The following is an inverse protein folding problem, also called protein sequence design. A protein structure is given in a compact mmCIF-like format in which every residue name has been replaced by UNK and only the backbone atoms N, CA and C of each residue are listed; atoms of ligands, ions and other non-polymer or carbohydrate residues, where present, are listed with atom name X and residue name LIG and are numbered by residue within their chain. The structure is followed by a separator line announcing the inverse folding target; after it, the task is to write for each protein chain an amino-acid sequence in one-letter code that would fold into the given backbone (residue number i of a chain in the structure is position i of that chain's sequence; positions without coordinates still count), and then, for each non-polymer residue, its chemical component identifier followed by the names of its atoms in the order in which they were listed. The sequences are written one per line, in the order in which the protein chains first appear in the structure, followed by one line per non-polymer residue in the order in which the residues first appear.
data_IF_511538543573
#
_entry.id   IF_511538543573
#
_cell.length_a   1.000
_cell.length_b   1.000
_cell.length_c   1.000
_cell.angle_alpha   90.00
_cell.angle_beta   90.00
_cell.angle_gamma   90.00
#
_symmetry.space_group_name_H-M   'P 1'
#
loop_
_entity.id
_entity.type
_entity.pdbx_description
1 polymer ?
#
# COMPACT_ATOMS: atom_id res chain seq x y z
N UNK A 1 -31.20 1.27 -14.82
CA UNK A 1 -29.26 1.54 -15.09
C UNK A 1 -28.58 1.86 -13.82
N UNK A 2 -28.70 1.35 -12.87
CA UNK A 2 -28.63 0.60 -11.67
C UNK A 2 -27.02 1.58 -11.04
N UNK A 3 -27.47 2.54 -10.39
CA UNK A 3 -26.09 3.39 -9.90
C UNK A 3 -25.29 2.74 -9.06
N UNK A 4 -24.20 2.48 -9.30
CA UNK A 4 -23.53 1.38 -8.52
C UNK A 4 -23.33 2.22 -7.03
N UNK A 5 -23.27 2.15 -6.19
CA UNK A 5 -22.94 2.56 -5.13
C UNK A 5 -21.41 2.79 -4.52
N UNK A 6 -20.99 3.92 -3.81
CA UNK A 6 -19.57 3.95 -4.06
C UNK A 6 -18.84 3.00 -2.91
N UNK A 7 -20.31 1.99 -2.25
CA UNK A 7 -19.44 0.71 -1.61
C UNK A 7 -19.30 -0.43 -2.66
N UNK A 8 -19.84 -0.29 -3.78
CA UNK A 8 -19.91 -1.45 -4.42
C UNK A 8 -18.53 -1.69 -5.79
N UNK A 9 -17.51 -0.93 -5.22
CA UNK A 9 -16.18 -0.76 -6.01
C UNK A 9 -14.96 -0.54 -4.99
N UNK A 10 -14.85 -2.05 -4.30
CA UNK A 10 -13.92 -2.11 -3.32
C UNK A 10 -12.20 -2.53 -4.11
N UNK A 11 -11.69 -1.55 -4.40
CA UNK A 11 -10.42 -1.79 -5.67
C UNK A 11 -9.55 -2.92 -4.54
N UNK A 12 -9.28 -4.09 -5.77
CA UNK A 12 -8.67 -4.93 -4.87
C UNK A 12 -7.15 -4.85 -4.12
N UNK A 13 -7.18 -5.53 -2.46
CA UNK A 13 -6.15 -4.48 -1.64
C UNK A 13 -5.01 -5.87 -1.80
N UNK A 14 -3.74 -5.47 -2.02
CA UNK A 14 -2.56 -6.83 -1.94
C UNK A 14 -1.81 -5.76 -0.70
N UNK A 15 -1.60 -7.11 -0.42
CA UNK A 15 -0.64 -7.15 1.25
C UNK A 15 0.56 -8.07 0.76
N UNK A 16 2.00 -7.53 1.49
CA UNK A 16 3.02 -8.87 1.50
C UNK A 16 2.98 -9.64 2.30
N UNK A 17 2.73 -10.61 2.51
CA UNK A 17 2.61 -11.39 3.49
C UNK A 17 4.31 -11.59 3.89
N UNK A 18 3.98 -11.19 5.70
CA UNK A 18 5.35 -11.59 6.67
C UNK A 18 5.31 -12.96 7.09
N UNK A 19 6.81 -12.68 7.68
CA UNK A 19 6.74 -14.55 8.51
C UNK A 19 5.84 -14.55 9.63
N UNK A 20 5.33 -13.56 10.48
CA UNK A 20 4.51 -13.09 11.38
C UNK A 20 3.22 -12.45 10.85
N UNK A 21 1.92 -12.96 11.26
CA UNK A 21 0.56 -12.43 10.63
C UNK A 21 0.46 -13.19 9.51
N UNK A 22 -1.36 -12.56 8.74
CA UNK A 22 -1.31 -13.23 7.94
C UNK A 22 -1.99 -14.70 7.81
N UNK A 23 -2.50 -15.31 8.89
CA UNK A 23 -2.59 -16.84 9.28
C UNK A 23 -3.95 -17.13 8.13
N UNK A 24 -4.57 -16.46 7.65
CA UNK A 24 -6.18 -16.66 6.68
C UNK A 24 -5.06 -17.14 5.33
N UNK A 25 -4.19 -16.20 4.69
CA UNK A 25 -3.62 -16.29 3.46
C UNK A 25 -2.72 -17.58 3.45
N UNK A 26 -1.88 -17.73 4.88
CA UNK A 26 -1.27 -19.07 4.80
C UNK A 26 -2.12 -20.23 4.64
N UNK A 27 -3.17 -20.64 6.00
CA UNK A 27 -4.15 -21.57 5.28
C UNK A 27 -4.32 -21.87 3.84
N UNK A 28 -4.35 -21.02 2.77
CA UNK A 28 -4.89 -21.10 1.70
C UNK A 28 -3.29 -21.59 0.63
N UNK A 29 -2.36 -21.47 1.55
CA UNK A 29 -0.84 -21.75 1.11
C UNK A 29 -0.02 -21.10 0.78
N UNK A 30 -0.18 -19.39 0.97
CA UNK A 30 0.61 -18.76 0.76
C UNK A 30 1.73 -18.54 1.44
N UNK A 31 2.87 -18.48 1.21
CA UNK A 31 3.89 -17.99 1.96
C UNK A 31 4.55 -16.89 2.20
N UNK A 32 5.45 -16.13 2.99
CA UNK A 32 6.11 -15.52 3.12
C UNK A 32 6.72 -15.04 1.85
N UNK A 33 6.95 -13.62 1.65
CA UNK A 33 7.07 -13.37 0.27
C UNK A 33 6.37 -12.54 -0.70
N UNK A 34 5.64 -13.79 -0.51
CA UNK A 34 4.14 -13.29 -1.65
C UNK A 34 3.36 -11.96 -1.30
N UNK A 35 2.52 -11.98 -2.44
CA UNK A 35 0.93 -10.64 -2.35
C UNK A 35 0.21 -11.22 -2.16
N UNK A 36 -0.71 -10.95 -1.37
CA UNK A 36 -2.23 -11.57 -1.14
C UNK A 36 -3.18 -10.93 -1.04
N UNK A 37 -3.85 -10.82 -2.05
CA UNK A 37 -5.33 -10.30 -2.50
C UNK A 37 -6.71 -10.49 -1.20
N UNK A 38 -6.95 -9.74 -0.71
CA UNK A 38 -7.63 -9.73 0.32
C UNK A 38 -9.13 -9.75 -0.24
N UNK A 39 -9.73 -8.99 -1.89
CA UNK A 39 -11.10 -9.41 -1.71
C UNK A 39 -10.95 -10.56 -2.68
N UNK A 40 -9.83 -10.87 -3.80
CA UNK A 40 -9.96 -12.55 -4.30
C UNK A 40 -9.40 -13.06 -3.64
N UNK A 41 -8.89 -13.36 -2.54
CA UNK A 41 -8.00 -14.76 -2.07
C UNK A 41 -7.08 -14.75 -2.76
N UNK A 42 -6.61 -14.54 -4.08
CA UNK A 42 -5.47 -14.50 -5.13
C UNK A 42 -3.91 -14.43 -4.45
N UNK A 43 -3.28 -14.89 -4.76
CA UNK A 43 -1.62 -14.98 -4.23
C UNK A 43 -0.38 -14.79 -4.97
N UNK A 44 0.19 -13.62 -5.19
CA UNK A 44 1.30 -13.55 -6.58
C UNK A 44 2.73 -12.96 -5.51
N UNK A 45 3.49 -13.56 -6.40
CA UNK A 45 5.24 -13.37 -6.62
C UNK A 45 5.56 -12.23 -6.79
N UNK A 46 4.82 -11.41 -7.69
CA UNK A 46 5.42 -9.93 -8.39
C UNK A 46 3.61 -9.38 -8.51
N UNK A 47 4.22 -8.05 -8.78
CA UNK A 47 2.92 -7.07 -8.93
C UNK A 47 3.70 -6.28 -9.94
N UNK A 48 2.81 -6.44 -11.07
CA UNK A 48 3.41 -5.67 -12.52
C UNK A 48 2.31 -4.30 -12.69
N UNK A 49 2.73 -3.27 -11.76
CA UNK A 49 1.70 -2.48 -12.23
C UNK A 49 2.25 -0.89 -13.14
N UNK A 50 0.89 0.18 -13.77
CA UNK A 50 1.61 0.75 -13.80
C UNK A 50 1.21 1.97 -12.86
N UNK A 51 1.67 2.90 -11.98
CA UNK A 51 1.58 3.54 -10.95
C UNK A 51 0.74 4.59 -11.48
N UNK A 52 -0.31 4.69 -10.51
CA UNK A 52 -1.47 6.24 -10.51
C UNK A 52 -0.82 7.18 -9.57
N UNK A 53 -1.40 6.57 -8.24
CA UNK A 53 -0.42 7.44 -7.32
C UNK A 53 -0.14 6.85 -6.65
N UNK A 54 0.46 7.54 -4.97
CA UNK A 54 1.06 7.07 -3.89
C UNK A 54 1.13 8.02 -2.72
N UNK A 55 -0.37 7.71 -2.17
CA UNK A 55 -1.01 8.54 -0.80
C UNK A 55 0.07 7.66 0.33
N UNK A 56 0.57 9.02 0.98
CA UNK A 56 0.96 8.93 2.45
C UNK A 56 0.25 9.40 3.19
N UNK A 57 0.54 7.85 4.63
CA UNK A 57 -0.62 7.92 5.37
C UNK A 57 0.70 8.07 6.54
N UNK A 58 -0.33 8.04 7.71
CA UNK A 58 0.40 7.40 9.17
C UNK A 58 -0.19 6.69 9.99
N UNK A 59 0.15 5.84 10.66
CA UNK A 59 -0.76 4.91 11.46
C UNK A 59 0.30 4.57 12.49
N UNK A 60 -0.53 4.86 13.79
CA UNK A 60 -0.18 3.84 15.42
C UNK A 60 -1.25 3.05 15.32
N UNK A 61 -0.07 1.56 15.39
CA UNK A 61 -0.61 0.64 16.14
C UNK A 61 -0.65 0.35 17.59
N UNK A 62 -1.57 -0.94 17.81
CA UNK A 62 -1.23 -0.90 19.34
C UNK A 62 0.26 -1.68 19.84
N UNK A 63 0.18 -2.39 21.12
CA UNK A 63 0.73 -2.67 21.77
C UNK A 63 1.47 -4.35 20.68
N UNK A 64 0.05 -5.04 20.36
CA UNK A 64 0.13 -5.90 19.30
C UNK A 64 -0.61 -5.07 17.88
N UNK A 65 -0.20 -5.84 17.06
CA UNK A 65 -1.28 -5.83 15.61
C UNK A 65 -1.90 -6.45 15.74
N UNK A 66 -3.29 -6.07 15.47
CA UNK A 66 -4.22 -7.07 15.35
C UNK A 66 -5.37 -6.46 14.68
N UNK A 67 -6.28 -7.35 14.05
CA UNK A 67 -7.29 -6.86 12.98
C UNK A 67 -8.12 -6.23 13.53
N UNK A 68 -7.75 -5.73 14.80
CA UNK A 68 -8.73 -4.27 15.19
C UNK A 68 -8.34 -2.64 14.27
N UNK A 69 -7.41 -3.45 13.67
CA UNK A 69 -7.01 -1.95 13.17
C UNK A 69 -5.97 -0.91 14.05
N UNK A 70 -5.56 0.07 13.28
CA UNK A 70 -4.09 1.25 13.89
C UNK A 70 -5.31 1.91 15.50
N UNK A 71 -4.87 2.25 16.25
CA UNK A 71 -5.49 3.02 17.28
C UNK A 71 -5.10 4.57 17.08
N UNK A 72 -5.01 4.49 16.24
CA UNK A 72 -4.91 6.34 15.24
C UNK A 72 -4.71 6.44 14.09
N UNK A 73 -5.13 6.49 13.23
CA UNK A 73 -4.72 7.40 12.07
C UNK A 73 -4.45 8.57 11.22
N UNK A 74 -3.83 8.23 10.18
CA UNK A 74 -4.09 10.08 9.37
C UNK A 74 -4.38 8.97 7.53
N UNK A 75 -5.04 9.95 7.02
CA UNK A 75 -5.11 8.74 5.83
C UNK A 75 -4.44 10.24 4.68
N UNK A 76 -4.15 11.22 5.28
CA UNK A 76 -3.35 12.33 4.39
C UNK A 76 -2.39 12.59 5.12
N UNK A 77 -1.35 11.84 4.79
CA UNK A 77 -0.53 12.73 5.99
C UNK A 77 0.24 14.21 5.84
N UNK A 78 -0.03 14.64 4.63
CA UNK A 78 0.35 15.91 4.35
C UNK A 78 -0.78 17.06 5.09
N UNK A 79 -1.75 16.61 4.96
CA UNK A 79 -2.57 18.02 5.75
C UNK A 79 -2.30 17.98 7.23
N UNK A 80 -1.58 16.74 7.96
CA UNK A 80 -1.36 16.52 9.05
C UNK A 80 -2.27 16.55 10.42
N UNK A 81 -3.58 15.73 9.78
CA UNK A 81 -5.10 15.70 10.20
C UNK A 81 -4.93 14.58 10.38
N UNK A 82 -5.21 13.76 12.00
CA UNK A 82 -5.52 12.42 12.33
C UNK A 82 -7.24 12.14 11.80
N UNK A 83 -7.25 10.70 11.87
CA UNK A 83 -9.05 10.60 11.83
C UNK A 83 -9.85 10.97 12.81
N UNK A 84 -9.53 11.38 14.09
CA UNK A 84 -10.17 12.06 15.03
C UNK A 84 -10.38 13.74 15.07
N UNK A 85 -9.23 14.43 14.09
CA UNK A 85 -9.95 15.81 13.54
C UNK A 85 -8.26 16.51 14.56
N UNK A 86 -7.21 15.55 14.90
CA UNK A 86 -6.36 16.26 15.60
C UNK A 86 -5.05 16.60 14.99
N UNK A 87 -4.32 17.30 15.28
CA UNK A 87 -2.92 17.81 14.95
C UNK A 87 -1.88 16.59 14.89
N UNK A 88 -1.23 15.71 13.82
CA UNK A 88 -0.26 15.26 13.91
C UNK A 88 1.14 16.28 14.66
N UNK A 89 1.15 17.30 14.12
CA UNK A 89 2.53 17.67 14.36
C UNK A 89 2.69 17.67 15.82
N UNK A 90 1.59 18.13 16.54
CA UNK A 90 1.71 18.33 18.18
C UNK A 90 1.49 16.69 18.64
N UNK A 91 1.72 16.01 18.12
CA UNK A 91 1.62 14.70 18.28
C UNK A 91 2.87 14.13 19.03
N UNK A 92 3.10 13.11 20.24
CA UNK A 92 4.51 12.52 20.90
C UNK A 92 4.79 11.59 20.51
N UNK A 93 3.68 10.61 19.59
CA UNK A 93 4.24 9.22 18.81
C UNK A 93 4.03 9.45 17.90
N UNK A 94 4.07 11.19 17.00
CA UNK A 94 4.44 11.30 15.82
C UNK A 94 6.49 10.69 15.77
N UNK A 95 6.41 9.93 14.57
CA UNK A 95 8.02 9.63 14.13
C UNK A 95 8.08 9.80 12.57
N UNK A 96 8.60 10.33 12.22
CA UNK A 96 8.96 11.19 10.52
C UNK A 96 9.68 10.06 10.16
N UNK A 97 10.85 9.84 10.85
CA UNK A 97 12.10 8.66 10.31
C UNK A 97 12.15 7.52 11.21
N UNK A 98 11.05 6.68 10.95
CA UNK A 98 10.99 5.50 11.70
C UNK A 98 12.13 4.51 11.51
N UNK A 99 13.55 4.36 10.64
CA UNK A 99 14.40 4.07 9.92
C UNK A 99 16.07 4.73 10.69
N UNK A 100 15.47 5.50 11.45
CA UNK A 100 16.31 6.19 12.53
C UNK A 100 16.34 6.05 14.06
N UNK A 101 15.70 5.17 14.64
CA UNK A 101 15.24 4.84 15.90
C UNK A 101 15.08 2.97 15.80
N UNK A 102 14.96 2.12 16.74
CA UNK A 102 15.30 0.64 17.01
C UNK A 102 13.98 0.26 17.01
N UNK A 103 14.44 -1.09 16.42
CA UNK A 103 12.54 -1.26 16.39
C UNK A 103 11.50 -1.58 17.63
N UNK A 104 12.05 -1.90 18.87
CA UNK A 104 11.31 -1.31 20.21
C UNK A 104 10.18 -0.22 20.18
N UNK A 105 11.28 1.09 20.20
CA UNK A 105 10.77 2.55 20.37
C UNK A 105 10.10 2.49 19.00
N UNK A 106 10.09 1.88 17.42
CA UNK A 106 9.26 2.19 16.24
C UNK A 106 7.61 1.55 16.37
N UNK A 107 7.81 0.86 17.68
CA UNK A 107 6.71 -0.26 17.42
C UNK A 107 5.63 0.99 18.35
N UNK A 108 5.65 1.31 19.20
CA UNK A 108 5.12 2.29 19.90
C UNK A 108 5.22 3.46 19.34
N UNK A 109 5.20 3.82 18.29
CA UNK A 109 5.32 5.08 17.47
C UNK A 109 4.24 5.31 16.48
N UNK A 110 3.79 6.31 15.90
CA UNK A 110 2.87 6.65 15.00
C UNK A 110 3.46 6.96 13.13
N UNK A 111 3.54 5.68 12.34
CA UNK A 111 4.64 5.93 11.58
C UNK A 111 4.13 5.97 10.17
N UNK A 112 4.93 7.06 9.11
CA UNK A 112 4.19 6.36 7.87
C UNK A 112 4.20 5.38 7.20
N UNK A 113 3.14 5.38 6.33
CA UNK A 113 2.50 4.39 5.35
C UNK A 113 2.68 4.89 4.39
N UNK A 114 2.79 4.21 2.97
CA UNK A 114 2.08 4.55 2.05
C UNK A 114 0.99 3.38 1.18
N UNK A 115 0.45 3.70 0.56
CA UNK A 115 -0.15 2.90 -0.11
C UNK A 115 -0.23 3.21 -1.77
N UNK A 116 0.06 2.39 -2.60
CA UNK A 116 0.37 2.49 -4.01
C UNK A 116 -1.21 2.19 -4.57
N UNK A 117 -1.31 3.23 -5.27
CA UNK A 117 -2.63 2.88 -6.54
C UNK A 117 -2.07 2.58 -7.39
N UNK A 118 -2.08 1.28 -7.82
CA UNK A 118 -1.89 1.36 -9.84
C UNK A 118 -2.98 0.67 -10.24
N UNK A 119 -2.74 0.18 -11.83
CA UNK A 119 -3.42 -0.08 -12.70
C UNK A 119 -2.62 -1.91 -13.15
N UNK A 120 -3.02 -2.78 -12.89
CA UNK A 120 -2.23 -4.19 -13.14
C UNK A 120 -2.43 -4.24 -14.31
N UNK A 121 -1.15 -4.05 -15.19
CA UNK A 121 -1.52 -4.58 -16.70
C UNK A 121 -1.57 -6.15 -16.95
N UNK A 122 -1.38 -6.87 -16.12
CA UNK A 122 -1.81 -8.42 -16.59
C UNK A 122 -2.34 -8.89 -16.59
N UNK A 123 -3.60 -8.41 -15.31
CA UNK A 123 -5.22 -8.68 -15.72
C UNK A 123 -6.06 -7.92 -15.80
N UNK A 124 -5.82 -7.60 -17.50
CA UNK A 124 -6.96 -6.42 -17.75
C UNK A 124 -7.73 -4.98 -17.48
N UNK A 125 -6.13 -4.25 -16.93
CA UNK A 125 -6.31 -3.00 -16.97
C UNK A 125 -6.78 -2.70 -14.92
N UNK A 126 -6.95 -4.27 -14.43
CA UNK A 126 -7.75 -3.97 -13.07
C UNK A 126 -6.93 -3.31 -12.17
N UNK A 127 -7.74 -2.10 -11.50
CA UNK A 127 -7.18 -1.15 -10.52
C UNK A 127 -6.90 -2.11 -9.42
N UNK A 128 -5.81 -1.69 -8.83
CA UNK A 128 -4.94 -2.07 -7.21
C UNK A 128 -4.39 -1.20 -6.33
N UNK A 129 -4.65 -1.76 -5.05
CA UNK A 129 -3.85 -0.62 -3.86
C UNK A 129 -2.82 -1.35 -3.35
N UNK A 130 -1.62 -1.23 -3.42
CA UNK A 130 -0.87 -2.35 -2.59
C UNK A 130 -0.33 -1.54 -1.49
N UNK A 131 -0.25 -1.95 -0.59
CA UNK A 131 -0.54 -1.29 1.13
C UNK A 131 1.01 -1.53 1.41
N UNK A 132 2.14 -0.54 1.85
CA UNK A 132 3.34 -0.90 2.19
C UNK A 132 3.42 0.03 3.31
N UNK A 133 3.67 -0.83 4.24
CA UNK A 133 4.05 -0.37 5.75
C UNK A 133 5.16 -0.91 6.73
N UNK A 134 5.59 0.10 7.50
CA UNK A 134 6.76 -0.62 8.40
C UNK A 134 7.81 -0.61 7.12
N UNK A 135 8.98 -2.07 7.50
CA UNK A 135 9.85 -2.16 6.39
C UNK A 135 9.71 -1.34 5.00
N UNK A 136 9.10 -1.80 5.20
CA UNK A 136 8.34 -1.21 3.15
C UNK A 136 8.01 -0.06 2.66
N UNK A 137 8.23 1.09 3.77
CA UNK A 137 7.86 2.09 3.74
C UNK A 137 9.23 2.85 3.11
N UNK A 138 10.32 2.81 3.29
CA UNK A 138 11.74 3.20 3.15
C UNK A 138 11.43 2.81 1.13
N UNK A 139 11.60 1.42 0.59
CA UNK A 139 11.41 1.43 -0.51
C UNK A 139 9.89 2.24 -0.90
N UNK A 140 8.99 2.50 -0.84
CA UNK A 140 8.00 3.24 -1.15
C UNK A 140 8.26 4.83 -1.57
N UNK A 141 9.39 4.84 -0.55
CA UNK A 141 9.60 6.66 -0.51
C UNK A 141 10.81 6.65 -1.89
N UNK A 142 11.49 5.49 -1.85
CA UNK A 142 12.76 5.81 -3.30
C UNK A 142 11.76 5.40 -4.59
N UNK A 143 11.05 4.73 -4.45
CA UNK A 143 10.04 4.76 -5.69
C UNK A 143 9.46 6.11 -6.30
N UNK A 144 8.69 6.75 -5.02
CA UNK A 144 8.33 7.86 -4.99
C UNK A 144 9.56 8.90 -5.59
N UNK A 145 10.78 9.25 -5.16
CA UNK A 145 11.93 9.92 -5.70
C UNK A 145 12.18 9.45 -6.95
N UNK A 146 11.91 8.09 -7.26
CA UNK A 146 12.43 7.63 -8.99
C UNK A 146 11.40 8.32 -9.72
N UNK A 147 10.31 8.62 -9.40
CA UNK A 147 9.24 8.68 -10.27
C UNK A 147 9.32 10.21 -10.53
N UNK A 148 9.21 11.17 -9.32
CA UNK A 148 9.67 12.05 -9.49
C UNK A 148 10.52 13.25 -10.02
N UNK A 149 11.83 12.10 -9.95
CA UNK A 149 12.90 12.88 -10.71
C UNK A 149 13.50 12.34 -11.81
N UNK A 150 12.51 11.45 -12.32
CA UNK A 150 12.44 11.10 -13.48
C UNK A 150 12.00 11.74 -14.99
N UNK A 151 13.29 12.55 -15.26
CA UNK A 151 12.99 13.67 -16.32
C UNK A 151 12.50 12.99 -17.36
N UNK A 152 12.31 11.66 -17.92
CA UNK A 152 11.27 10.95 -18.85
C UNK A 152 9.89 10.99 -18.88
N UNK A 153 9.46 10.59 -17.62
CA UNK A 153 7.78 10.68 -16.91
C UNK A 153 7.52 12.52 -17.15
N UNK A 154 8.36 13.12 -16.74
CA UNK A 154 7.48 14.88 -16.46
C UNK A 154 6.51 14.82 -15.37
N UNK A 155 6.08 13.87 -14.75
CA UNK A 155 5.56 13.98 -13.64
C UNK A 155 4.14 12.66 -13.98
N UNK A 156 3.88 12.75 -14.96
CA UNK A 156 3.24 11.40 -16.05
C UNK A 156 3.49 9.84 -15.38
N UNK A 157 3.75 10.09 -13.71
CA UNK A 157 2.96 8.05 -13.58
C UNK A 157 2.75 6.97 -14.27
N UNK A 158 1.78 7.31 -14.84
CA UNK A 158 0.99 6.56 -15.77
C UNK A 158 1.98 5.59 -17.00
N UNK A 159 2.89 6.65 -17.34
CA UNK A 159 3.63 6.34 -18.13
C UNK A 159 5.16 5.04 -17.71
N UNK A 160 4.78 4.92 -16.39
CA UNK A 160 6.14 3.84 -15.69
C UNK A 160 5.42 2.43 -15.31
N UNK A 161 5.64 1.65 -15.79
CA UNK A 161 5.49 0.16 -16.12
C UNK A 161 6.77 0.07 -14.26
N UNK A 162 5.95 -0.45 -13.22
CA UNK A 162 7.06 -0.91 -12.10
C UNK A 162 6.43 -2.52 -11.70
N UNK A 163 7.55 -3.25 -11.84
CA UNK A 163 7.89 -4.25 -11.19
C UNK A 163 7.68 -4.37 -9.87
N UNK A 164 7.15 -5.37 -8.99
CA UNK A 164 7.20 -5.03 -7.68
C UNK A 164 7.44 -6.16 -7.12
N UNK A 165 8.72 -6.54 -6.60
CA UNK A 165 8.63 -8.22 -6.06
C UNK A 165 8.83 -8.53 -4.42
N UNK A 166 9.06 -8.98 -3.59
CA UNK A 166 9.62 -8.88 -2.56
C UNK A 166 11.44 -9.09 -2.08
N UNK A 167 11.74 -8.45 -1.43
CA UNK A 167 13.56 -9.15 -0.89
C UNK A 167 13.34 -9.31 0.59
N UNK A 168 14.03 -10.10 0.54
CA UNK A 168 14.34 -11.02 2.06
C UNK A 168 15.17 -10.02 2.67
N UNK A 169 15.15 -9.67 4.18
CA UNK A 169 15.68 -8.16 4.90
C UNK A 169 16.07 -9.29 6.35
N UNK A 170 17.18 -9.24 6.51
CA UNK A 170 17.74 -9.83 8.21
C UNK A 170 17.51 -8.54 8.43
N UNK A 171 16.86 -8.58 9.91
CA UNK A 171 16.32 -7.85 11.26
C UNK A 171 17.53 -8.77 12.47
N UNK A 172 17.78 -7.65 13.37
CA UNK A 172 18.41 -8.16 14.52
C UNK A 172 17.25 -9.02 15.44
N UNK A 173 15.75 -9.07 14.78
CA UNK A 173 14.85 -10.01 15.75
C UNK A 173 14.40 -10.74 14.52
N UNK A 174 15.15 -11.51 13.68
CA UNK A 174 14.82 -12.41 12.67
C UNK A 174 14.85 -11.53 10.90
N UNK A 175 14.31 -12.58 9.87
CA UNK A 175 14.26 -12.60 8.50
C UNK A 175 12.42 -11.80 8.55
N UNK A 176 12.90 -10.09 7.84
CA UNK A 176 11.56 -10.14 7.22
C UNK A 176 11.36 -9.74 5.99
N UNK A 177 10.31 -9.18 4.93
CA UNK A 177 10.18 -9.36 3.76
C UNK A 177 9.79 -7.85 3.25
N UNK A 178 10.26 -7.09 2.21
CA UNK A 178 10.35 -6.06 1.86
C UNK A 178 10.44 -5.91 0.42
N UNK A 179 8.94 -5.03 0.11
CA UNK A 179 8.70 -4.86 -1.20
C UNK A 179 10.43 -3.96 -1.92
N UNK A 180 10.36 -4.85 -3.02
CA UNK A 180 11.34 -4.29 -3.86
C UNK A 180 10.86 -3.74 -5.06
N UNK A 181 9.75 -2.46 -4.62
CA UNK A 181 9.66 -1.90 -6.77
C UNK A 181 11.00 -0.96 -7.43
N UNK A 182 10.57 -1.70 -8.56
CA UNK A 182 11.91 -1.54 -10.20
C UNK A 182 11.15 -1.07 -11.00
N UNK A 183 11.17 0.37 -11.56
CA UNK A 183 10.43 0.45 -13.06
C UNK A 183 11.46 -0.19 -14.04
N UNK A 184 10.57 -0.89 -14.54
CA UNK A 184 11.09 -2.05 -15.86
C UNK A 184 11.12 -1.43 -17.16
N UNK A 185 9.95 -0.82 -17.19
CA UNK A 185 9.70 0.03 -18.80
C UNK A 185 9.22 1.25 -18.49
N UNK A 186 9.59 2.24 -19.48
CA UNK A 186 8.65 3.27 -19.62
C UNK A 186 8.21 3.58 -21.02
N UNK A 187 6.65 3.64 -20.86
CA UNK A 187 5.51 3.37 -21.93
C UNK A 187 6.05 4.70 -22.82
N UNK A 188 6.35 4.58 -24.23
CA UNK A 188 6.75 5.25 -25.26
C UNK A 188 5.78 5.57 -26.44
N UNK A 189 4.73 4.38 -26.32
CA UNK A 189 3.77 4.56 -27.51
C UNK A 189 2.54 5.44 -27.35
N UNK A 190 2.41 5.91 -27.55
CA UNK A 190 1.24 7.26 -27.32
C UNK A 190 -0.23 6.70 -26.88
N UNK A 191 -0.52 5.65 -28.01
CA UNK A 191 -1.96 5.34 -27.88
C UNK A 191 -1.78 4.29 -26.73
N UNK A 192 -1.28 3.51 -26.36
CA UNK A 192 -0.95 2.95 -24.91
C UNK A 192 -0.95 3.72 -23.62
N UNK A 193 -0.53 5.20 -23.62
CA UNK A 193 -0.17 6.40 -22.91
C UNK A 193 -1.45 6.28 -22.66
N UNK A 194 -2.04 7.22 -23.68
CA UNK A 194 -3.25 8.34 -23.65
C UNK A 194 -4.18 6.85 -22.65
N UNK A 195 -4.72 5.67 -23.48
CA UNK A 195 -5.51 4.90 -22.39
C UNK A 195 -5.19 4.40 -20.81
N UNK A 196 -4.19 4.52 -20.82
CA UNK A 196 -3.86 4.17 -19.48
C UNK A 196 -4.02 5.84 -18.45
N UNK A 197 -3.69 7.09 -19.19
CA UNK A 197 -4.06 7.98 -19.05
C UNK A 197 -5.34 8.16 -18.31
N UNK A 198 -6.13 8.17 -19.44
CA UNK A 198 -7.59 7.94 -19.10
C UNK A 198 -8.19 7.08 -18.15
N UNK A 199 -7.25 5.92 -17.77
CA UNK A 199 -7.72 4.92 -16.81
C UNK A 199 -7.35 5.68 -15.55
N UNK A 200 -6.09 5.86 -15.61
CA UNK A 200 -5.66 6.84 -14.14
C UNK A 200 -6.37 7.69 -13.63
N UNK A 201 -7.25 8.95 -14.62
CA UNK A 201 -7.99 9.62 -14.22
C UNK A 201 -8.83 9.38 -13.74
N UNK A 202 -9.51 7.97 -14.08
CA UNK A 202 -10.78 7.30 -13.82
C UNK A 202 -10.56 7.09 -12.51
N UNK A 203 -10.04 6.62 -11.87
CA UNK A 203 -9.51 6.05 -10.35
C UNK A 203 -8.81 7.30 -9.78
N UNK A 204 -8.23 8.29 -10.38
CA UNK A 204 -8.25 9.77 -9.41
C UNK A 204 -9.43 10.74 -9.13
N UNK A 205 -10.74 10.63 -10.12
CA UNK A 205 -11.54 10.90 -10.21
C UNK A 205 -12.96 10.89 -9.52
N UNK A 206 -12.58 9.33 -8.89
CA UNK A 206 -13.54 8.26 -8.36
C UNK A 206 -13.59 8.71 -7.24
N UNK A 207 -14.31 8.71 -6.06
CA UNK A 207 -14.15 8.65 -4.89
C UNK A 207 -13.91 7.13 -4.27
N UNK A 208 -12.70 6.72 -4.21
CA UNK A 208 -12.58 5.46 -3.09
C UNK A 208 -12.85 5.49 -2.22
N UNK A 209 -13.78 4.27 -1.80
CA UNK A 209 -14.55 3.52 -0.75
C UNK A 209 -13.87 3.20 -0.36
N UNK A 210 -13.79 3.43 1.36
CA UNK A 210 -12.75 2.07 1.94
C UNK A 210 -13.35 0.71 2.10
N UNK A 211 -12.74 0.03 1.68
CA UNK A 211 -13.06 -1.72 2.03
C UNK A 211 -13.72 -1.77 3.43
N UNK A 212 -15.10 -2.10 3.49
CA UNK A 212 -15.68 -2.60 4.99
C UNK A 212 -14.99 -3.43 5.86
N UNK A 213 -14.20 -3.08 7.23
CA UNK A 213 -14.08 -4.16 7.59
C UNK A 213 -15.03 -5.31 7.86
N UNK A 214 -14.54 -6.64 7.90
CA UNK A 214 -14.89 -7.48 8.07
C UNK A 214 -15.52 -7.80 9.60
N UNK A 215 -17.01 -8.14 9.21
CA UNK A 215 -17.71 -8.26 10.77
C UNK A 215 -16.30 -9.09 11.77
N UNK A 216 -16.27 -9.08 12.92
CA UNK A 216 -15.91 -9.87 14.05
C UNK A 216 -16.84 -11.32 13.87
N UNK A 217 -16.21 -11.95 13.56
CA UNK A 217 -16.45 -13.75 14.60
C UNK A 217 -16.91 -13.10 15.90
N UNK A 218 -17.72 -13.40 16.65
CA UNK A 218 -17.95 -13.66 18.07
C UNK A 218 -17.04 -14.80 18.39
N UNK A 219 -16.51 -14.32 19.14
CA UNK A 219 -15.48 -15.33 20.02
C UNK A 219 -16.33 -16.10 20.71
N UNK A 220 -17.30 -17.09 20.64
CA UNK A 220 -18.13 -18.42 21.07
C UNK A 220 -17.42 -18.22 22.67
N UNK A 221 -18.50 -18.66 23.73
CA UNK A 221 -18.24 -18.63 24.83
C UNK A 221 -16.89 -19.52 25.36
#
# INVERSE_FOLDING_TARGET
MDEYEAGDMAIPTWVLLQKVGGDWAKGLGGKPGQFYNKTTDELADELNIVVVDILMGRAKWGTEISDAGPVCASIDAKNNISIYNDDCLQCPDRLDAPWSVDAAERRTKCCLNYSILGIDIDHDLMPIILRAHGTSALASRQLITQLKMNRALRGEYYRALVNIKCQEKNTPFGTTYVIHPKIVQLITDESRAKELQIESNKLLGAPIALPEARPEEEAGP
#
